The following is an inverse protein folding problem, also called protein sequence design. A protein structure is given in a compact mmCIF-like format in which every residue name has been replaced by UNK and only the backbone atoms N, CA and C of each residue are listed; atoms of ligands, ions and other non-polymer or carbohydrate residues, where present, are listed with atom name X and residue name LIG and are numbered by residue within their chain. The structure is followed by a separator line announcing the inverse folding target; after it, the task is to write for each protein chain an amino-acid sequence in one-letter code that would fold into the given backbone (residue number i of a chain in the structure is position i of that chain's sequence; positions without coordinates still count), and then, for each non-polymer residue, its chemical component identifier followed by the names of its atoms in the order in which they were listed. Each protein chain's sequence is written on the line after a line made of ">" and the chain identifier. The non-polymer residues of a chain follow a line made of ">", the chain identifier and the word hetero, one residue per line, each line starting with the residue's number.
data_IF_948403135313
#
_entry.id   IF_948403135313
#
_cell.length_a   1.000
_cell.length_b   1.000
_cell.length_c   1.000
_cell.angle_alpha   90.00
_cell.angle_beta   90.00
_cell.angle_gamma   90.00
#
_symmetry.space_group_name_H-M   'P 1'
#
loop_
_entity.id
_entity.type
_entity.pdbx_description
1 polymer ?
#
# COMPACT_ATOMS: atom_id res chain seq x y z
N UNK A 1 5.43 -11.50 5.41
CA UNK A 1 5.71 -12.51 5.04
C UNK A 1 6.09 -12.81 3.56
N UNK A 2 5.56 -12.60 2.78
CA UNK A 2 5.04 -12.26 1.25
C UNK A 2 6.66 -11.70 0.31
N UNK A 3 6.92 -10.36 0.93
CA UNK A 3 8.46 -10.30 0.81
C UNK A 3 9.98 -10.72 0.65
N UNK A 4 9.64 -11.76 1.63
CA UNK A 4 10.60 -12.54 2.48
C UNK A 4 10.42 -14.01 1.38
N UNK A 5 9.45 -14.20 0.74
CA UNK A 5 9.41 -15.49 -0.44
C UNK A 5 9.86 -15.30 -1.67
N UNK A 6 9.45 -14.03 -2.22
CA UNK A 6 9.98 -13.24 -3.18
C UNK A 6 11.39 -12.90 -3.08
N UNK A 7 12.00 -12.03 -1.93
CA UNK A 7 13.48 -12.66 -2.20
C UNK A 7 14.45 -13.43 -1.98
N UNK A 8 13.24 -14.14 -1.51
CA UNK A 8 14.46 -15.56 -1.48
C UNK A 8 13.99 -16.95 -2.91
N UNK A 9 13.29 -16.45 -3.71
CA UNK A 9 12.57 -16.91 -5.12
C UNK A 9 12.01 -18.17 -5.06
N UNK A 10 11.33 -18.30 -3.77
CA UNK A 10 10.47 -19.16 -3.40
C UNK A 10 8.93 -19.09 -4.00
N UNK A 11 9.16 -17.88 -4.06
CA UNK A 11 7.26 -17.51 -4.96
C UNK A 11 7.36 -18.38 -6.22
N UNK A 12 6.37 -19.81 -6.51
CA UNK A 12 5.89 -20.11 -7.37
C UNK A 12 5.45 -19.38 -8.59
N UNK A 13 5.39 -18.54 -8.68
CA UNK A 13 4.53 -17.39 -9.64
C UNK A 13 5.52 -16.95 -9.63
N UNK A 14 5.89 -16.47 -11.15
CA UNK A 14 6.71 -15.24 -11.41
C UNK A 14 6.26 -13.66 -11.54
N UNK A 15 5.07 -13.55 -11.41
CA UNK A 15 4.60 -12.41 -11.27
C UNK A 15 4.25 -11.52 -9.73
N UNK A 16 4.33 -12.71 -9.22
CA UNK A 16 4.36 -12.65 -7.64
C UNK A 16 5.72 -11.94 -7.44
N UNK A 17 6.54 -11.64 -7.96
CA UNK A 17 7.95 -11.76 -6.83
C UNK A 17 8.18 -10.14 -7.11
N UNK A 18 7.08 -9.03 -7.20
CA UNK A 18 7.59 -8.18 -6.40
C UNK A 18 7.68 -7.54 -5.01
N UNK A 19 8.60 -6.91 -5.05
CA UNK A 19 9.03 -6.55 -3.68
C UNK A 19 8.24 -5.67 -2.99
N UNK A 20 7.13 -5.12 -1.87
CA UNK A 20 6.74 -4.03 -1.20
C UNK A 20 5.22 -3.95 -1.94
N UNK A 21 4.38 -4.62 -1.19
CA UNK A 21 2.85 -4.39 -1.65
C UNK A 21 2.00 -3.02 -0.61
N UNK A 22 2.54 -2.28 0.51
CA UNK A 22 1.98 -1.85 0.65
C UNK A 22 2.84 -0.51 1.41
N UNK A 23 2.33 0.46 1.82
CA UNK A 23 3.27 1.45 2.11
C UNK A 23 1.96 2.74 3.06
N UNK A 24 3.26 3.91 3.07
CA UNK A 24 2.57 4.98 3.49
C UNK A 24 3.17 6.27 3.14
N UNK A 25 2.86 7.49 2.55
CA UNK A 25 3.30 8.03 2.63
C UNK A 25 2.59 9.76 1.93
N UNK A 26 3.09 10.39 1.26
CA UNK A 26 2.80 11.90 0.95
C UNK A 26 2.46 12.15 -0.56
N UNK A 27 1.14 12.14 -0.89
CA UNK A 27 0.70 12.13 -2.25
C UNK A 27 1.82 13.46 -2.43
N UNK A 28 2.46 13.32 -3.82
CA UNK A 28 2.82 14.59 -4.89
C UNK A 28 2.28 14.99 -6.09
N UNK A 29 1.29 14.02 -6.85
CA UNK A 29 1.12 14.42 -7.41
C UNK A 29 -0.53 13.66 -7.66
N UNK A 30 -1.52 13.95 -8.23
CA UNK A 30 -3.37 13.45 -8.54
C UNK A 30 -2.94 13.03 -10.62
N UNK A 31 -3.31 11.79 -10.69
CA UNK A 31 -3.78 11.78 -11.99
C UNK A 31 -5.74 12.50 -12.77
N UNK A 32 -5.51 12.76 -13.60
CA UNK A 32 -6.82 12.63 -14.09
C UNK A 32 -8.29 12.25 -13.38
N UNK A 33 -9.25 12.68 -12.77
CA UNK A 33 -10.36 12.54 -12.55
C UNK A 33 -10.57 11.74 -10.77
N UNK A 34 -9.31 11.99 -10.33
CA UNK A 34 -8.69 12.04 -9.26
C UNK A 34 -9.09 13.67 -8.36
N UNK A 35 -10.34 13.92 -7.49
CA UNK A 35 -10.94 14.89 -7.06
C UNK A 35 -10.95 15.12 -5.71
N UNK A 36 -10.46 13.77 -5.00
CA UNK A 36 -10.62 13.59 -3.39
C UNK A 36 -9.34 14.04 -2.71
N UNK A 37 -8.63 13.60 -3.44
CA UNK A 37 -6.88 14.14 -2.73
C UNK A 37 -6.53 15.14 -3.20
N UNK A 38 -5.09 15.65 -3.08
CA UNK A 38 -4.57 16.88 -3.63
C UNK A 38 -2.80 16.24 -2.93
N UNK A 39 -2.05 16.79 -3.75
CA UNK A 39 -0.58 16.96 -3.05
C UNK A 39 -0.04 17.79 -1.83
N UNK A 40 0.27 16.86 -0.92
CA UNK A 40 0.28 17.32 0.49
C UNK A 40 -0.23 16.31 1.63
N UNK A 41 -1.36 15.96 0.78
CA UNK A 41 -1.94 14.47 1.47
C UNK A 41 -1.28 13.62 1.99
N UNK A 42 -1.20 13.28 3.72
CA UNK A 42 -0.66 11.76 3.91
C UNK A 42 -1.40 11.04 3.48
N UNK A 43 -1.17 9.67 3.68
CA UNK A 43 -2.03 8.42 2.56
C UNK A 43 -1.24 7.10 3.29
N UNK A 44 -1.97 6.06 3.25
CA UNK A 44 -1.35 4.69 3.40
C UNK A 44 -2.39 3.51 2.25
N UNK A 45 -1.87 2.91 2.36
CA UNK A 45 -2.44 2.10 1.14
C UNK A 45 -1.44 0.78 0.36
N UNK A 46 -2.37 -0.27 -0.53
CA UNK A 46 -1.79 -1.29 -1.04
C UNK A 46 -1.37 -0.94 -2.44
N UNK A 47 -0.30 -0.85 -2.62
CA UNK A 47 0.64 -1.08 -4.05
C UNK A 47 2.16 -1.51 -4.14
N UNK A 48 2.17 -1.52 -5.38
CA UNK A 48 3.37 -2.14 -5.86
C UNK A 48 4.71 -1.51 -5.53
N UNK A 49 5.42 -1.74 -5.64
CA UNK A 49 7.22 -0.68 -5.68
C UNK A 49 7.22 -0.25 -4.34
N UNK A 50 6.43 -0.98 -3.72
CA UNK A 50 6.78 0.47 -2.12
C UNK A 50 7.95 0.43 -1.31
N UNK A 51 8.70 -0.19 -1.80
CA UNK A 51 10.47 -0.26 -1.24
C UNK A 51 11.08 0.58 -2.12
N UNK A 52 10.69 2.03 -2.22
CA UNK A 52 11.44 3.00 -3.06
C UNK A 52 10.96 4.40 -2.51
N UNK A 53 11.59 5.76 -2.88
CA UNK A 53 11.48 6.80 -2.81
C UNK A 53 9.85 7.07 -2.84
N UNK A 54 9.42 6.85 -4.29
CA UNK A 54 8.29 7.57 -5.12
C UNK A 54 7.38 5.63 -5.21
N UNK A 55 6.26 5.78 -5.38
CA UNK A 55 5.24 5.01 -6.42
C UNK A 55 4.33 5.26 -7.03
N UNK A 56 3.34 4.46 -7.40
CA UNK A 56 2.17 4.91 -8.08
C UNK A 56 1.03 3.52 -7.43
N UNK A 57 0.26 4.62 -7.28
CA UNK A 57 -0.78 3.78 -6.60
C UNK A 57 -2.33 4.42 -7.61
N UNK A 58 -3.04 2.89 -7.36
CA UNK A 58 -4.69 3.68 -7.89
C UNK A 58 -5.68 4.11 -6.51
N UNK A 59 -5.92 4.99 -7.40
CA UNK A 59 -6.73 5.83 -6.37
C UNK A 59 -7.96 4.84 -5.39
N UNK A 60 -8.48 3.95 -5.56
CA UNK A 60 -8.79 3.05 -5.03
C UNK A 60 -8.59 2.46 -3.58
N UNK A 61 -7.51 2.06 -4.11
CA UNK A 61 -6.22 1.23 -2.53
C UNK A 61 -5.84 2.09 -1.87
N UNK A 62 -6.06 3.56 -2.14
CA UNK A 62 -5.38 4.42 -1.08
C UNK A 62 -6.42 4.56 -0.34
N UNK A 63 -5.78 5.18 1.22
CA UNK A 63 -7.02 5.67 2.26
C UNK A 63 -5.78 7.52 3.06
N UNK A 64 -6.42 8.02 3.36
CA UNK A 64 -6.03 9.07 4.22
C UNK A 64 -5.42 8.42 5.66
N UNK A 65 -4.71 8.72 6.16
CA UNK A 65 -4.01 8.49 7.32
C UNK A 65 -4.68 9.24 8.41
N UNK A 66 -4.92 8.10 9.44
CA UNK A 66 -6.00 9.08 10.86
C UNK A 66 -4.92 10.51 11.24
N UNK A 67 -5.68 11.12 11.79
CA UNK A 67 -4.77 12.32 12.92
C UNK A 67 -4.05 11.39 13.97
N UNK A 68 -2.43 12.26 14.28
CA UNK A 68 -1.83 11.73 15.30
C UNK A 68 -1.14 10.07 14.82
N UNK A 69 -1.59 9.78 13.00
CA UNK A 69 -0.64 8.28 13.41
C UNK A 69 0.67 8.82 12.79
N UNK A 70 2.19 8.39 12.93
CA UNK A 70 2.74 8.04 12.21
C UNK A 70 3.13 7.64 10.62
N UNK A 71 3.84 7.85 9.93
CA UNK A 71 4.08 6.96 8.85
C UNK A 71 4.09 5.52 8.78
N UNK A 72 5.08 5.17 9.93
CA UNK A 72 5.46 4.13 10.05
C UNK A 72 4.16 2.86 10.60
N UNK A 73 3.50 3.89 11.42
CA UNK A 73 2.48 2.75 11.99
C UNK A 73 1.53 2.85 10.95
N UNK A 74 1.36 3.62 9.98
CA UNK A 74 0.23 3.64 8.82
C UNK A 74 1.12 2.71 7.75
N UNK A 75 1.80 2.53 7.90
CA UNK A 75 2.55 1.60 7.11
C UNK A 75 2.25 0.18 6.75
N UNK A 76 2.29 -0.12 8.55
CA UNK A 76 2.07 -1.59 9.16
C UNK A 76 0.56 -1.92 9.09
N UNK A 77 -0.13 -1.28 8.60
CA UNK A 77 -1.47 -2.20 8.46
C UNK A 77 -2.38 -2.01 7.71
N UNK A 78 -2.29 -1.75 6.01
CA UNK A 78 -3.33 -2.06 4.72
C UNK A 78 -3.25 -3.46 4.62
N UNK A 79 -2.57 -4.08 4.65
CA UNK A 79 -2.20 -5.75 3.89
C UNK A 79 -2.66 -6.44 5.17
N UNK A 80 -2.80 -6.49 6.11
CA UNK A 80 -3.02 -7.26 7.13
C UNK A 80 -4.13 -7.36 8.02
N UNK A 81 -4.59 -5.59 7.82
CA UNK A 81 -5.88 -5.73 8.58
C UNK A 81 -6.94 -6.02 7.08
N UNK A 82 -6.72 -5.70 5.74
CA UNK A 82 -7.75 -5.78 4.96
C UNK A 82 -7.76 -7.74 4.65
N UNK A 83 -5.99 -8.19 4.96
CA UNK A 83 -6.48 -9.72 4.81
C UNK A 83 -7.37 -10.28 6.07
N UNK A 84 -6.92 -9.81 7.04
CA UNK A 84 -7.87 -10.40 8.03
C UNK A 84 -9.50 -9.90 8.00
N UNK A 85 -9.99 -8.37 7.60
CA UNK A 85 -11.25 -7.99 6.88
C UNK A 85 -11.83 -8.84 6.18
N UNK A 86 -11.27 -9.50 4.82
CA UNK A 86 -11.98 -10.17 4.24
C UNK A 86 -11.97 -11.74 4.78
N UNK A 87 -11.14 -11.76 5.01
CA UNK A 87 -11.19 -13.49 5.40
C UNK A 87 -12.19 -13.71 6.57
N UNK A 88 -12.59 -12.62 7.67
CA UNK A 88 -13.41 -13.20 8.25
C UNK A 88 -14.98 -12.42 8.05
N UNK A 89 -15.06 -10.99 7.30
CA UNK A 89 -16.03 -11.12 7.30
C UNK A 89 -16.75 -10.53 6.05
N UNK A 90 -15.98 -10.41 4.62
CA UNK A 90 -16.73 -10.45 3.42
C UNK A 90 -16.52 -11.69 2.85
N UNK A 91 -15.92 -12.67 2.79
CA UNK A 91 -15.30 -13.70 2.22
C UNK A 91 -16.62 -15.04 2.52
#
# INVERSE_FOLDING_TARGET
>A
FHDVIAALGLDPDPEQQGLGSEGAGTVVEVGPGVDDLVPGDRVMGIFGDAFGPTAVADRRTVARIPAGWSFARAASVPVVFLTAYYGLFDL
#
